data_IF_214707132978
#
_entry.id   IF_214707132978
#
_cell.length_a   1.000
_cell.length_b   1.000
_cell.length_c   1.000
_cell.angle_alpha   90.00
_cell.angle_beta   90.00
_cell.angle_gamma   90.00
#
_symmetry.space_group_name_H-M   'P 1'
#
loop_
_entity.id
_entity.type
_entity.pdbx_description
1 polymer ?
#
# COMPACT_ATOMS: atom_id res chain seq x y z
N UNK A 1 9.58 40.81 -12.59
CA UNK A 1 8.99 39.78 -12.62
C UNK A 1 10.51 38.63 -13.10
N UNK A 2 10.87 37.81 -12.22
CA UNK A 2 12.08 37.68 -12.10
C UNK A 2 11.54 35.83 -12.62
N UNK A 3 11.59 36.01 -13.80
CA UNK A 3 12.20 34.14 -14.55
C UNK A 3 13.58 33.78 -13.60
N UNK A 4 13.34 33.02 -12.75
CA UNK A 4 14.31 32.02 -12.25
C UNK A 4 14.59 31.14 -13.07
N UNK A 5 15.05 30.99 -13.97
CA UNK A 5 16.04 29.76 -14.42
C UNK A 5 16.83 29.23 -13.46
N UNK A 6 16.26 27.66 -12.76
CA UNK A 6 16.90 26.97 -12.29
C UNK A 6 17.39 25.82 -13.13
N UNK A 7 18.54 26.02 -13.38
CA UNK A 7 19.66 25.44 -13.97
C UNK A 7 19.29 23.84 -13.56
N UNK A 8 18.70 22.82 -14.28
CA UNK A 8 18.99 21.07 -13.37
C UNK A 8 19.94 20.86 -13.26
N UNK A 9 20.58 20.69 -11.89
CA UNK A 9 21.62 19.37 -11.84
C UNK A 9 21.80 18.52 -12.64
N UNK A 10 22.78 18.05 -13.66
CA UNK A 10 22.40 17.26 -14.89
C UNK A 10 23.34 16.03 -14.12
N UNK A 11 22.87 15.13 -12.98
CA UNK A 11 22.97 14.14 -12.77
C UNK A 11 21.30 13.33 -12.85
N UNK A 12 21.49 12.32 -13.73
CA UNK A 12 20.08 12.06 -14.27
C UNK A 12 19.12 11.27 -13.58
N UNK A 13 18.50 12.13 -12.91
CA UNK A 13 17.01 11.30 -11.77
C UNK A 13 16.72 10.49 -12.97
N UNK A 14 16.25 9.06 -12.91
CA UNK A 14 15.57 8.20 -13.43
C UNK A 14 14.28 7.82 -13.32
N UNK A 15 13.35 8.45 -12.20
CA UNK A 15 12.18 8.81 -11.59
C UNK A 15 12.11 10.40 -11.10
N UNK A 16 10.72 11.21 -11.08
CA UNK A 16 10.67 12.38 -10.20
C UNK A 16 10.69 11.96 -8.47
N UNK A 17 10.72 10.80 -8.32
CA UNK A 17 11.05 10.66 -7.05
C UNK A 17 12.38 10.18 -6.51
N UNK A 18 13.20 10.29 -7.41
CA UNK A 18 14.64 10.30 -6.76
C UNK A 18 14.93 11.71 -6.99
N UNK A 19 14.25 12.88 -7.13
CA UNK A 19 14.61 14.19 -6.45
C UNK A 19 14.36 14.49 -4.67
N UNK A 20 13.48 13.59 -4.37
CA UNK A 20 13.00 13.68 -3.04
C UNK A 20 13.73 12.16 -2.08
N UNK A 21 13.68 12.38 -0.94
CA UNK A 21 13.88 11.78 0.19
C UNK A 21 13.20 10.44 0.60
N UNK A 22 13.39 9.07 -0.01
CA UNK A 22 12.14 8.14 0.04
C UNK A 22 13.48 6.99 0.15
N UNK A 23 12.78 5.93 0.97
CA UNK A 23 13.09 4.86 1.14
C UNK A 23 12.22 3.56 0.09
N UNK A 24 13.32 2.39 -0.13
CA UNK A 24 12.73 1.55 -0.71
C UNK A 24 11.79 0.36 -0.35
N UNK A 25 10.46 -0.09 -0.29
CA UNK A 25 9.62 -1.12 0.47
C UNK A 25 9.73 -2.10 0.00
N UNK A 26 9.50 -2.06 -1.43
CA UNK A 26 9.65 -3.19 -2.13
C UNK A 26 9.40 -3.58 -3.47
N UNK A 27 8.37 -4.64 -3.91
CA UNK A 27 7.76 -5.07 -5.96
C UNK A 27 6.65 -5.51 -5.16
N UNK A 28 6.02 -4.58 -6.26
CA UNK A 28 4.39 -4.85 -6.44
C UNK A 28 4.17 -5.48 -7.92
N UNK A 29 4.27 -6.24 -8.86
CA UNK A 29 4.19 -6.81 -9.63
C UNK A 29 5.29 -6.38 -10.60
N UNK A 30 6.56 -6.26 -10.26
CA UNK A 30 7.96 -5.65 -10.73
C UNK A 30 7.85 -4.31 -10.48
N UNK A 31 6.92 -3.76 -10.30
CA UNK A 31 7.06 -1.87 -9.89
C UNK A 31 7.37 -1.67 -8.77
N UNK A 32 8.23 -1.49 -8.64
CA UNK A 32 8.88 -0.17 -7.17
C UNK A 32 7.99 0.20 -6.35
N UNK A 33 8.04 -0.21 -4.98
CA UNK A 33 7.37 0.77 -4.35
C UNK A 33 7.76 1.50 -3.11
N UNK A 34 7.78 2.64 -2.95
CA UNK A 34 8.57 3.05 -2.08
C UNK A 34 7.49 4.07 -1.17
N UNK A 35 8.33 4.38 0.36
CA UNK A 35 7.60 5.71 1.53
C UNK A 35 8.57 6.79 1.17
N UNK A 36 8.11 7.57 1.08
CA UNK A 36 8.55 9.03 0.94
C UNK A 36 9.19 9.35 2.78
N UNK A 37 10.32 9.52 2.62
CA UNK A 37 10.94 10.50 4.01
C UNK A 37 10.88 12.03 4.15
N UNK A 38 10.64 12.61 3.60
CA UNK A 38 9.63 14.25 3.17
C UNK A 38 8.41 14.00 2.42
N UNK A 39 8.16 15.67 2.82
CA UNK A 39 6.77 16.22 1.16
C UNK A 39 7.14 15.98 0.36
N UNK A 40 6.72 16.06 -0.67
CA UNK A 40 7.07 15.79 -1.96
C UNK A 40 5.92 17.22 -3.07
N UNK A 41 6.31 17.31 -3.72
CA UNK A 41 5.21 18.16 -4.53
C UNK A 41 6.03 18.65 -5.64
N UNK A 42 5.03 18.22 -6.99
CA UNK A 42 5.35 18.76 -8.00
C UNK A 42 4.71 17.73 -9.08
N UNK A 43 4.94 17.31 -10.19
CA UNK A 43 4.32 15.88 -10.68
C UNK A 43 3.51 15.39 -9.71
N UNK A 44 3.57 14.83 -8.84
CA UNK A 44 2.69 14.35 -7.45
C UNK A 44 3.04 14.99 -6.78
N UNK A 45 1.99 14.79 -5.54
CA UNK A 45 2.24 15.47 -4.41
C UNK A 45 2.11 14.37 -3.40
N UNK A 46 2.64 14.18 -2.57
CA UNK A 46 2.63 12.74 -1.32
C UNK A 46 3.49 13.44 0.19
N UNK A 47 3.56 12.73 1.27
CA UNK A 47 4.21 13.03 2.41
C UNK A 47 4.23 11.18 3.13
N UNK A 48 5.34 11.75 4.12
CA UNK A 48 5.89 10.32 4.99
C UNK A 48 4.67 9.30 5.67
N UNK A 49 3.22 10.10 5.09
CA UNK A 49 2.20 9.28 5.81
C UNK A 49 1.29 8.34 4.80
N UNK A 50 2.40 8.44 3.71
CA UNK A 50 1.92 7.53 2.34
C UNK A 50 2.70 6.55 1.40
N UNK A 51 1.98 5.61 0.60
CA UNK A 51 2.73 5.34 -0.14
C UNK A 51 2.96 4.98 -1.66
N UNK A 52 4.19 5.01 -2.23
CA UNK A 52 4.12 5.24 -3.61
C UNK A 52 4.80 4.43 -4.40
N UNK A 53 3.80 3.81 -5.25
CA UNK A 53 3.57 2.66 -6.49
C UNK A 53 4.33 3.49 -7.72
N UNK A 54 5.24 2.75 -8.44
CA UNK A 54 6.45 3.55 -9.41
C UNK A 54 7.20 4.78 -8.85
N UNK A 55 6.65 5.94 -9.43
CA UNK A 55 7.99 6.99 -9.11
C UNK A 55 7.50 8.16 -9.75
N UNK A 56 7.03 8.21 -10.95
CA UNK A 56 6.69 9.51 -11.57
C UNK A 56 7.64 9.96 -12.87
N UNK A 57 6.96 10.41 -13.84
CA UNK A 57 7.68 10.96 -15.36
C UNK A 57 8.74 9.83 -15.29
N UNK A 58 9.07 9.33 -16.41
CA UNK A 58 10.25 7.97 -16.93
C UNK A 58 9.32 6.07 -17.00
N UNK A 59 9.99 5.78 -16.72
CA UNK A 59 9.90 4.04 -17.28
C UNK A 59 7.98 3.67 -16.05
N UNK A 60 7.82 4.20 -15.31
CA UNK A 60 6.59 4.18 -14.57
C UNK A 60 5.70 5.41 -13.88
N UNK A 61 4.39 5.67 -14.24
CA UNK A 61 4.07 6.23 -13.10
C UNK A 61 3.25 6.30 -12.26
N UNK A 62 2.94 7.08 -11.38
CA UNK A 62 2.92 7.12 -9.80
C UNK A 62 1.49 6.59 -9.47
N UNK A 63 1.33 5.94 -8.74
CA UNK A 63 0.00 5.70 -8.19
C UNK A 63 0.11 5.98 -6.65
N UNK A 64 -0.36 6.64 -5.77
CA UNK A 64 -0.24 6.87 -4.58
C UNK A 64 -1.35 6.44 -3.45
N UNK A 65 -1.16 5.91 -2.27
CA UNK A 65 -1.55 5.20 -1.70
C UNK A 65 -2.10 6.15 -0.50
N UNK A 66 -3.26 7.11 -0.57
CA UNK A 66 -3.83 8.02 -0.33
C UNK A 66 -3.64 8.26 1.52
N UNK A 67 -4.37 6.65 1.55
CA UNK A 67 -4.66 6.35 2.98
C UNK A 67 -4.17 5.07 2.83
N UNK A 68 -3.07 5.25 4.00
CA UNK A 68 -2.95 3.65 4.48
C UNK A 68 -3.73 2.97 5.69
N UNK A 69 -4.13 4.29 6.99
CA UNK A 69 -5.04 3.87 7.33
C UNK A 69 -6.84 2.75 7.01
N UNK A 70 -6.83 3.68 6.02
CA UNK A 70 -8.47 3.15 5.49
C UNK A 70 -8.33 2.35 4.53
N UNK A 71 -7.00 2.30 3.98
CA UNK A 71 -6.64 0.44 3.64
C UNK A 71 -6.44 -0.69 4.42
N UNK A 72 -5.59 -0.55 5.80
CA UNK A 72 -6.08 -1.37 6.73
C UNK A 72 -7.10 -1.47 7.15
N UNK A 73 -8.02 -1.06 7.14
CA UNK A 73 -9.21 -0.57 7.96
C UNK A 73 -10.12 -1.94 6.59
N UNK A 74 -10.19 -1.36 5.54
CA UNK A 74 -10.64 -2.02 4.04
C UNK A 74 -10.35 -3.35 4.72
N UNK A 75 -8.71 -3.84 4.61
CA UNK A 75 -8.35 -5.03 4.81
C UNK A 75 -9.18 -5.64 6.20
N UNK A 76 -9.08 -5.43 7.41
CA UNK A 76 -9.27 -5.21 8.22
C UNK A 76 -10.84 -5.69 8.50
N UNK A 77 -11.94 -5.21 7.62
CA UNK A 77 -12.71 -5.20 7.36
C UNK A 77 -13.26 -6.75 7.33
N UNK A 78 -12.60 -7.42 5.72
CA UNK A 78 -12.49 -8.41 5.38
C UNK A 78 -12.54 -10.04 6.11
N UNK A 79 -11.08 -9.64 7.18
CA UNK A 79 -10.96 -10.31 8.07
C UNK A 79 -11.89 -11.00 8.87
N UNK A 80 -12.08 -9.50 9.64
CA UNK A 80 -13.28 -9.52 10.45
C UNK A 80 -14.58 -10.46 10.20
N UNK A 81 -14.97 -10.34 8.62
CA UNK A 81 -16.28 -10.73 8.71
C UNK A 81 -16.15 -12.51 8.12
N UNK A 82 -14.68 -12.67 7.83
CA UNK A 82 -14.49 -14.26 7.72
C UNK A 82 -14.54 -15.21 9.02
N UNK A 83 -13.82 -13.90 10.10
CA UNK A 83 -13.84 -14.74 10.98
C UNK A 83 -14.61 -14.79 12.53
N UNK A 84 -15.43 -13.82 11.85
CA UNK A 84 -16.95 -13.97 12.20
C UNK A 84 -17.86 -14.84 11.86
N UNK A 85 -17.65 -15.35 10.78
CA UNK A 85 -18.38 -16.36 10.18
C UNK A 85 -18.14 -17.18 10.99
N UNK A 86 -16.63 -17.73 10.94
CA UNK A 86 -15.99 -19.31 11.91
C UNK A 86 -16.27 -19.26 13.58
N UNK A 87 -16.32 -18.13 13.92
CA UNK A 87 -16.31 -17.63 15.70
C UNK A 87 -17.98 -17.81 16.05
N UNK A 88 -19.01 -17.61 14.80
CA UNK A 88 -20.42 -17.85 15.02
C UNK A 88 -21.07 -19.23 15.27
N UNK A 89 -20.21 -20.40 14.57
CA UNK A 89 -20.07 -21.63 15.13
C UNK A 89 -19.83 -22.16 16.38
N UNK A 90 -18.65 -21.35 17.34
CA UNK A 90 -18.20 -22.21 18.37
C UNK A 90 -18.16 -20.24 19.18
N UNK A 91 -19.50 -20.75 20.56
CA UNK A 91 -19.23 -19.14 21.20
C UNK A 91 -17.93 -18.83 22.26
N UNK A 92 -17.44 -20.17 22.28
CA UNK A 92 -15.81 -20.13 23.38
C UNK A 92 -14.96 -19.55 22.39
N UNK A 93 -15.30 -19.13 21.10
CA UNK A 93 -13.79 -18.78 20.27
C UNK A 93 -13.97 -17.29 20.72
N UNK A 94 -12.20 -17.48 21.13
CA UNK A 94 -11.59 -16.30 21.82
C UNK A 94 -11.76 -14.82 20.67
N UNK A 95 -12.40 -14.71 19.61
CA UNK A 95 -12.55 -13.81 18.54
C UNK A 95 -13.52 -13.09 19.16
N UNK A 96 -14.63 -13.86 19.56
CA UNK A 96 -15.81 -13.09 19.97
C UNK A 96 -15.84 -12.02 21.35
N UNK A 97 -14.72 -12.06 21.80
CA UNK A 97 -14.19 -10.95 23.16
C UNK A 97 -13.47 -9.96 22.35
N UNK A 98 -13.41 -9.88 21.63
CA UNK A 98 -12.98 -8.81 20.95
C UNK A 98 -13.80 -8.13 19.40
N UNK A 99 -14.47 -8.65 18.88
CA UNK A 99 -15.59 -8.71 17.47
C UNK A 99 -15.53 -7.33 17.42
N UNK A 100 -16.74 -7.22 18.49
CA UNK A 100 -17.67 -5.63 18.56
C UNK A 100 -16.90 -4.66 18.89
N UNK A 101 -16.08 -4.76 19.36
CA UNK A 101 -15.05 -3.39 19.50
C UNK A 101 -14.39 -3.51 18.08
N UNK A 102 -13.47 -4.06 17.94
CA UNK A 102 -13.14 -4.21 16.34
C UNK A 102 -13.86 -3.79 14.81
N UNK A 103 -15.10 -4.61 14.76
CA UNK A 103 -16.08 -3.81 13.81
C UNK A 103 -16.46 -2.12 14.10
N UNK A 104 -16.23 -1.59 15.22
CA UNK A 104 -16.91 -0.51 15.45
C UNK A 104 -15.33 0.07 15.23
N UNK A 105 -14.13 0.07 15.19
CA UNK A 105 -12.86 0.69 15.48
C UNK A 105 -13.00 0.51 13.82
N UNK A 106 -13.44 -0.46 12.99
CA UNK A 106 -13.05 -0.26 11.39
C UNK A 106 -13.98 0.41 11.00
N UNK A 107 -15.17 0.69 11.39
CA UNK A 107 -16.55 1.24 10.78
C UNK A 107 -16.09 2.84 10.99
N UNK A 108 -14.92 3.53 12.07
CA UNK A 108 -15.19 4.90 11.85
C UNK A 108 -13.77 5.32 11.27
N UNK A 109 -12.92 4.26 10.33
CA UNK A 109 -12.20 4.05 9.38
C UNK A 109 -11.99 3.78 8.36
N UNK A 110 -13.89 2.74 7.78
CA UNK A 110 -13.77 2.63 6.77
C UNK A 110 -14.58 4.00 6.19
N UNK A 111 -13.76 3.90 4.98
CA UNK A 111 -14.36 4.99 3.62
C UNK A 111 -14.32 3.89 2.85
N UNK A 112 -15.95 3.83 2.71
CA UNK A 112 -16.30 3.06 1.94
C UNK A 112 -16.28 3.63 0.12
N UNK A 113 -15.73 4.80 0.06
CA UNK A 113 -15.43 4.91 -1.42
C UNK A 113 -13.66 4.52 -1.47
N UNK A 114 -13.48 3.74 -2.07
CA UNK A 114 -11.86 2.80 -1.80
C UNK A 114 -11.19 4.16 -3.30
N UNK A 115 -11.80 3.77 -4.03
CA UNK A 115 -11.16 5.17 -5.33
C UNK A 115 -10.52 6.18 -4.48
N UNK A 116 -11.34 6.90 -3.32
CA UNK A 116 -10.35 8.15 -3.14
C UNK A 116 -9.48 7.85 -2.11
N UNK A 117 -9.17 6.57 -2.06
CA UNK A 117 -7.51 5.97 -1.75
C UNK A 117 -6.36 5.88 -2.15
N UNK A 118 -7.00 5.95 -3.57
CA UNK A 118 -5.59 6.16 -4.76
C UNK A 118 -5.74 6.77 -5.71
N UNK A 119 -4.45 7.85 -5.93
CA UNK A 119 -4.12 8.68 -6.98
C UNK A 119 -3.41 8.06 -7.81
N UNK A 120 -3.96 8.15 -9.23
CA UNK A 120 -2.84 7.68 -10.60
C UNK A 120 -2.54 9.11 -10.76
N UNK A 121 -1.64 9.25 -11.00
CA UNK A 121 -0.71 10.54 -11.43
C UNK A 121 0.18 10.10 -12.69
N UNK A 122 -0.15 10.50 -13.93
CA UNK A 122 0.16 10.70 -14.78
C UNK A 122 -0.06 9.13 -16.37
N UNK A 123 -1.21 8.65 -14.86
CA UNK A 123 -1.31 7.41 -15.99
C UNK A 123 -2.44 7.41 -16.99
N UNK A 124 -1.69 6.77 -18.05
CA UNK A 124 -2.37 6.90 -19.41
C UNK A 124 -2.99 5.54 -19.40
N UNK A 125 -4.39 5.52 -20.13
CA UNK A 125 -4.81 4.02 -20.78
C UNK A 125 -3.86 3.14 -20.82
N UNK A 126 -2.66 2.88 -21.79
CA UNK A 126 -1.87 2.17 -22.01
C UNK A 126 -0.93 1.76 -20.13
N UNK A 127 -0.53 2.46 -20.05
CA UNK A 127 0.25 2.08 -18.94
C UNK A 127 -0.30 1.32 -17.61
N UNK A 128 -1.94 2.02 -17.87
CA UNK A 128 -2.96 1.47 -17.01
C UNK A 128 -3.16 -0.61 -17.27
N UNK A 129 -3.51 -0.39 -18.52
CA UNK A 129 -3.82 -1.78 -19.20
C UNK A 129 -2.22 -2.70 -18.90
N UNK A 130 -1.54 -2.09 -18.86
CA UNK A 130 0.22 -3.24 -18.72
C UNK A 130 0.12 -2.94 -17.70
N UNK A 131 -0.31 -1.94 -16.44
CA UNK A 131 -0.32 -2.72 -14.99
C UNK A 131 -1.12 -3.95 -14.94
N UNK A 132 -2.52 -3.74 -15.16
CA UNK A 132 -3.63 -4.36 -15.03
C UNK A 132 -2.96 -5.48 -15.40
N UNK A 133 -2.87 -6.02 -16.50
CA UNK A 133 -2.80 -7.02 -17.31
C UNK A 133 -1.32 -7.92 -16.68
N UNK A 134 -0.15 -7.11 -15.78
CA UNK A 134 0.54 -7.88 -14.63
C UNK A 134 0.28 -8.41 -13.88
N UNK A 135 -1.18 -7.64 -13.07
CA UNK A 135 -2.06 -8.09 -11.86
C UNK A 135 -2.60 -8.72 -11.89
N UNK A 136 -3.36 -9.40 -13.30
CA UNK A 136 -3.61 -10.50 -13.69
C UNK A 136 -3.05 -11.67 -14.27
N UNK A 137 -1.59 -11.59 -13.84
CA UNK A 137 -0.93 -12.88 -14.48
C UNK A 137 -0.95 -13.42 -13.11
N UNK A 138 -0.61 -15.08 -13.31
CA UNK A 138 -0.61 -16.09 -12.80
C UNK A 138 0.79 -16.08 -12.04
N UNK A 139 1.95 -15.14 -12.00
CA UNK A 139 2.43 -15.21 -11.94
C UNK A 139 3.11 -14.63 -10.27
N UNK A 140 1.93 -13.36 -10.18
CA UNK A 140 1.76 -12.90 -9.05
C UNK A 140 0.85 -14.24 -7.97
N UNK A 141 1.49 -13.68 -6.75
CA UNK A 141 1.40 -14.41 -5.82
C UNK A 141 0.04 -14.29 -5.43
N UNK A 142 -0.59 -13.04 -5.35
CA UNK A 142 -2.33 -12.77 -5.43
C UNK A 142 -2.60 -12.19 -6.36
N UNK A 143 -3.01 -13.01 -7.67
CA UNK A 143 -3.29 -11.98 -8.69
C UNK A 143 -4.59 -11.69 -8.65
N UNK A 144 -5.43 -10.87 -9.49
CA UNK A 144 -6.36 -9.87 -9.80
C UNK A 144 -7.16 -10.95 -10.69
N UNK A 145 -8.32 -11.66 -10.02
CA UNK A 145 -9.18 -11.87 -11.45
C UNK A 145 -10.60 -11.30 -11.65
N UNK A 146 -10.79 -11.13 -12.86
CA UNK A 146 -11.76 -10.06 -13.46
C UNK A 146 -13.46 -10.58 -12.96
N UNK A 147 -13.11 -12.15 -12.93
CA UNK A 147 -14.41 -12.72 -12.28
C UNK A 147 -14.43 -12.30 -10.84
N UNK A 148 -13.88 -11.91 -9.97
CA UNK A 148 -14.05 -11.25 -9.01
C UNK A 148 -15.40 -10.44 -8.54
N UNK A 149 -15.63 -10.82 -7.81
CA UNK A 149 -16.64 -9.74 -6.66
C UNK A 149 -16.12 -8.01 -6.59
N UNK A 150 -14.66 -8.17 -5.98
CA UNK A 150 -14.38 -6.94 -6.00
C UNK A 150 -13.39 -6.24 -7.21
N UNK A 151 -13.26 -4.68 -7.55
CA UNK A 151 -13.14 -3.82 -8.61
C UNK A 151 -11.26 -4.59 -8.16
N UNK A 152 -10.89 -4.24 -9.76
CA UNK A 152 -9.39 -3.86 -9.02
C UNK A 152 -8.64 -2.88 -8.26
N UNK A 153 -9.20 -1.43 -8.34
CA UNK A 153 -8.89 -0.70 -6.99
C UNK A 153 -8.80 -1.11 -5.50
N UNK A 154 -9.90 -1.78 -5.40
CA UNK A 154 -10.68 -2.68 -3.92
C UNK A 154 -9.31 -3.68 -4.07
N UNK A 155 -9.12 -4.69 -4.72
CA UNK A 155 -7.82 -5.22 -4.42
C UNK A 155 -6.78 -5.03 -4.45
N UNK A 156 -6.57 -3.55 -5.21
CA UNK A 156 -4.80 -2.59 -4.93
C UNK A 156 -4.68 -2.27 -3.22
N UNK A 157 -6.33 -1.35 -3.11
CA UNK A 157 -6.19 -1.33 -1.44
C UNK A 157 -6.09 -2.45 -0.24
N UNK A 158 -6.84 -3.80 -0.40
CA UNK A 158 -6.56 -4.93 0.65
C UNK A 158 -5.63 -5.28 0.18
N UNK A 159 -4.62 -5.84 -0.81
CA UNK A 159 -3.01 -5.97 -0.94
C UNK A 159 -2.41 -4.71 -0.16
N UNK A 160 -2.43 -3.73 -0.47
CA UNK A 160 -1.52 -2.65 0.40
C UNK A 160 -2.05 -2.42 2.12
N UNK A 161 -2.98 -2.70 1.92
CA UNK A 161 -3.99 -2.94 3.64
C UNK A 161 -3.25 -4.14 4.23
N UNK A 162 -3.22 -5.24 3.97
CA UNK A 162 -2.71 -6.05 4.59
C UNK A 162 -0.95 -5.99 4.90
N UNK A 163 -0.42 -5.31 3.36
CA UNK A 163 1.37 -5.22 3.73
C UNK A 163 1.72 -4.44 4.49
N UNK A 164 0.59 -3.09 4.66
CA UNK A 164 0.66 -2.14 5.88
C UNK A 164 0.58 -2.78 7.09
N UNK A 165 -0.76 -3.68 7.51
CA UNK A 165 -1.12 -4.53 8.78
C UNK A 165 0.21 -4.96 9.59
N UNK A 166 0.65 -5.34 8.84
CA UNK A 166 2.22 -6.68 9.03
C UNK A 166 3.35 -6.01 8.87
N UNK A 167 3.76 -5.57 7.94
CA UNK A 167 4.90 -4.94 7.81
C UNK A 167 5.00 -3.38 8.17
N UNK A 168 4.28 -2.36 7.99
CA UNK A 168 4.38 -0.88 8.62
C UNK A 168 3.60 -0.66 9.39
N UNK A 169 2.84 -1.02 10.44
CA UNK A 169 1.96 -0.74 11.35
C UNK A 169 1.64 0.81 11.54
N UNK A 170 2.86 1.34 11.71
CA UNK A 170 3.56 2.73 11.75
C UNK A 170 2.39 3.67 10.92
N UNK A 171 2.34 3.32 9.33
CA UNK A 171 0.67 3.86 8.02
C UNK A 171 -0.40 3.97 8.92
N UNK A 172 -0.26 3.10 9.90
CA UNK A 172 -1.95 2.97 10.18
C UNK A 172 -2.17 3.23 11.84
N UNK A 173 -1.12 4.11 12.66
CA UNK A 173 -0.72 4.01 13.98
C UNK A 173 -2.09 3.94 15.14
N UNK A 174 -2.57 5.08 14.32
CA UNK A 174 -4.18 4.96 14.74
C UNK A 174 -5.49 3.65 15.01
N UNK A 175 -5.45 2.76 14.09
CA UNK A 175 -6.08 1.75 14.19
C UNK A 175 -5.48 0.73 15.13
N UNK A 176 -3.97 0.12 14.57
CA UNK A 176 -3.22 -0.48 15.03
C UNK A 176 -3.06 -0.52 16.45
N UNK A 177 -2.68 0.82 17.15
CA UNK A 177 -3.16 0.68 18.77
C UNK A 177 -4.44 0.54 19.89
N UNK A 178 -5.38 0.70 19.04
CA UNK A 178 -6.67 0.21 19.33
C UNK A 178 -6.82 -1.46 19.13
N UNK A 179 -5.96 -2.18 18.57
CA UNK A 179 -6.83 -3.29 18.19
C UNK A 179 -5.15 -4.21 19.07
N UNK A 180 -6.37 -5.08 19.70
CA UNK A 180 -5.77 -6.05 20.76
C UNK A 180 -5.26 -7.20 20.44
N UNK A 181 -4.06 -7.43 20.07
CA UNK A 181 -3.29 -8.38 19.82
C UNK A 181 -3.67 -8.67 18.54
N UNK A 182 -3.68 -8.40 17.40
CA UNK A 182 -4.29 -8.50 16.05
C UNK A 182 -3.44 -9.50 15.45
N UNK A 183 -2.51 -10.08 15.66
CA UNK A 183 -1.38 -10.78 14.85
C UNK A 183 -1.71 -12.22 15.61
N UNK A 184 -2.62 -11.99 17.17
CA UNK A 184 -3.12 -13.92 17.27
C UNK A 184 -3.93 -14.15 16.56
N UNK A 185 -4.88 -13.91 15.46
CA UNK A 185 -5.82 -13.73 15.00
C UNK A 185 -5.90 -13.92 13.23
N UNK A 186 -4.86 -13.24 12.40
CA UNK A 186 -4.77 -13.12 11.42
C UNK A 186 -3.82 -13.27 10.73
N UNK A 187 -3.72 -13.88 9.73
CA UNK A 187 -2.55 -14.76 9.20
C UNK A 187 -2.19 -13.74 7.88
N UNK A 188 -0.44 -13.90 7.39
CA UNK A 188 -0.62 -13.09 6.33
C UNK A 188 -0.54 -13.78 5.01
N UNK A 189 -0.06 -12.99 3.37
CA UNK A 189 -0.49 -13.68 2.33
C UNK A 189 -1.48 -13.80 1.57
N UNK A 190 -2.24 -13.13 2.01
CA UNK A 190 -3.60 -13.28 1.56
C UNK A 190 -4.11 -12.58 0.05
N UNK A 191 -3.97 -11.46 0.42
CA UNK A 191 -4.20 -10.63 -0.90
C UNK A 191 -2.67 -9.52 -0.95
N UNK A 192 -1.31 -9.70 -0.36
CA UNK A 192 0.41 -8.94 -0.31
C UNK A 192 0.50 -9.86 -1.58
N UNK A 193 0.98 -8.74 -2.37
CA UNK A 193 1.78 -8.41 -3.58
C UNK A 193 2.83 -8.23 -3.65
N UNK A 194 2.92 -7.65 -2.32
CA UNK A 194 4.53 -6.68 -2.32
C UNK A 194 5.74 -7.70 -1.89
N UNK A 195 7.01 -7.63 -2.40
CA UNK A 195 7.79 -8.14 -2.15
C UNK A 195 8.86 -7.82 -2.03
N UNK A 196 9.31 -7.99 -0.48
CA UNK A 196 10.48 -6.90 0.55
C UNK A 196 12.04 -7.48 -0.87
N UNK A 197 12.77 -6.29 -0.51
CA UNK A 197 14.42 -6.32 -0.91
C UNK A 197 14.49 -7.08 0.22
N UNK A 198 15.65 -7.84 0.06
CA UNK A 198 16.50 -8.31 0.81
C UNK A 198 16.95 -7.23 1.55
N UNK A 199 17.75 -7.38 2.53
CA UNK A 199 18.73 -6.51 3.22
C UNK A 199 19.70 -5.90 2.82
N UNK A 200 20.09 -6.74 2.42
CA UNK A 200 21.88 -6.91 1.63
C UNK A 200 22.04 -6.61 -0.12
N UNK A 201 20.69 -6.41 -0.63
CA UNK A 201 20.53 -6.33 -1.96
C UNK A 201 20.58 -4.18 -2.23
N UNK A 202 21.38 -4.15 -3.24
CA UNK A 202 21.56 -2.87 -3.70
C UNK A 202 20.20 -2.56 -4.05
N UNK A 203 20.09 -1.59 -3.24
CA UNK A 203 18.91 -0.54 -3.44
C UNK A 203 18.82 1.02 -4.47
N UNK A 204 18.30 1.71 -5.35
CA UNK A 204 18.74 2.55 -5.83
C UNK A 204 17.45 4.19 -5.21
N UNK A 205 17.39 3.95 -3.95
CA UNK A 205 16.67 4.91 -3.38
C UNK A 205 17.41 5.96 -1.95
N UNK A 206 17.38 6.77 -2.24
CA UNK A 206 17.99 7.80 -1.85
C UNK A 206 18.45 7.70 -0.42
N UNK A 207 17.50 7.22 0.36
CA UNK A 207 16.88 6.85 1.98
C UNK A 207 16.91 5.77 2.33
N UNK A 208 17.40 4.97 1.53
CA UNK A 208 17.93 3.19 1.12
C UNK A 208 16.69 2.07 1.77
N UNK A 209 16.93 0.83 2.12
CA UNK A 209 16.15 0.05 2.51
C UNK A 209 15.38 0.38 3.71
N UNK A 210 13.83 0.20 3.45
CA UNK A 210 13.28 0.22 4.73
C UNK A 210 13.16 -1.38 6.09
N UNK A 211 13.44 -2.03 5.50
CA UNK A 211 13.67 -3.45 5.38
C UNK A 211 15.14 -3.67 6.16
N UNK A 212 15.93 -2.73 6.58
CA UNK A 212 17.60 -2.79 6.24
C UNK A 212 18.07 -4.03 7.90
N UNK A 213 16.79 -4.09 9.11
CA UNK A 213 16.71 -4.55 10.61
C UNK A 213 15.66 -5.77 10.47
N UNK A 214 15.34 -6.09 9.19
CA UNK A 214 14.92 -7.91 9.41
C UNK A 214 16.18 -8.58 9.11
#
# INVERSE_FOLDING_TARGET
ETKKHRQAATGGCMSFIDCFRHEMVGYFGGVPVYHPLQKISGDFSCDETQLVLGGGCGEHPALIIKNPLASVAWFLRSEIDELAQIAAQDSEHPFNAVQGKWEYLVEKYDNKNHIEHLEFCEWSVATYKYFFERCTSLAMLNPFFEESEQCFESWLIMGFGEFIFFAMPELAAEIMEQLENPYDYFGPMRFNNILIVPKNAPVYANGGNAFTFL
#
